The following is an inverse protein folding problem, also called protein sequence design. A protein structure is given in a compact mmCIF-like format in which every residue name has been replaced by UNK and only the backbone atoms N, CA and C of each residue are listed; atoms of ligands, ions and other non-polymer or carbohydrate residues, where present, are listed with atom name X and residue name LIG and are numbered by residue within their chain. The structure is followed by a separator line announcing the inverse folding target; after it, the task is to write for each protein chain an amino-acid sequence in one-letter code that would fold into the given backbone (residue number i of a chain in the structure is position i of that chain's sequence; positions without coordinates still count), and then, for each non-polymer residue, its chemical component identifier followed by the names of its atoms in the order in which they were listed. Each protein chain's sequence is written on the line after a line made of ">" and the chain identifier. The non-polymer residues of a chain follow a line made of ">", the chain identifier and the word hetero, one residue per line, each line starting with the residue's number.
data_IF_911640654078
#
_entry.id   IF_911640654078
#
_cell.length_a   1.000
_cell.length_b   1.000
_cell.length_c   1.000
_cell.angle_alpha   90.00
_cell.angle_beta   90.00
_cell.angle_gamma   90.00
#
_symmetry.space_group_name_H-M   'P 1'
#
loop_
_entity.id
_entity.type
_entity.pdbx_description
1 polymer ?
#
# COMPACT_ATOMS: atom_id res chain seq x y z
N UNK A 1 -2.12 14.50 -8.22
CA UNK A 1 -1.36 15.43 -6.58
C UNK A 1 -2.55 15.79 -6.12
N UNK A 2 -2.65 15.37 -4.55
CA UNK A 2 -3.26 15.88 -3.39
C UNK A 2 -4.18 17.10 -3.51
N UNK A 3 -5.28 16.90 -3.58
CA UNK A 3 -6.35 18.42 -3.60
C UNK A 3 -6.98 18.07 -1.98
N UNK A 4 -6.52 18.20 -1.25
CA UNK A 4 -7.56 18.08 0.24
C UNK A 4 -5.82 17.92 1.21
N UNK A 5 -6.10 18.95 2.30
CA UNK A 5 -4.97 18.79 2.64
C UNK A 5 -5.22 17.44 3.88
N UNK A 6 -3.62 17.09 4.04
CA UNK A 6 -3.26 15.97 5.04
C UNK A 6 -4.37 15.87 5.96
N UNK A 7 -4.04 17.35 6.82
CA UNK A 7 -4.83 17.54 8.26
C UNK A 7 -6.20 17.29 8.23
N UNK A 8 -6.86 17.52 6.76
CA UNK A 8 -8.30 17.60 6.79
C UNK A 8 -8.86 15.82 6.11
N UNK A 9 -8.47 15.14 6.36
CA UNK A 9 -8.43 13.80 5.54
C UNK A 9 -8.28 12.80 6.61
N UNK A 10 -9.82 12.37 6.66
CA UNK A 10 -10.40 11.31 7.74
C UNK A 10 -10.52 9.69 7.85
N UNK A 11 -10.94 9.87 6.08
CA UNK A 11 -11.18 8.50 5.79
C UNK A 11 -10.33 7.23 5.97
N UNK A 12 -10.61 5.77 5.95
CA UNK A 12 -9.48 4.84 6.14
C UNK A 12 -10.02 4.03 4.80
N UNK A 13 -9.01 3.29 4.18
CA UNK A 13 -9.22 2.45 3.72
C UNK A 13 -8.81 1.32 3.77
N UNK A 14 -8.86 -0.39 2.97
CA UNK A 14 -8.54 -1.30 2.74
C UNK A 14 -8.20 -1.66 1.77
N UNK A 15 -7.40 -2.25 1.00
CA UNK A 15 -7.13 -2.67 -0.44
C UNK A 15 -6.98 -4.68 -0.22
N UNK A 16 -7.96 -4.81 -0.50
CA UNK A 16 -7.51 -6.66 -0.84
C UNK A 16 -7.48 -7.19 -1.69
N UNK A 17 -6.17 -7.85 -2.03
CA UNK A 17 -5.65 -8.01 -3.58
C UNK A 17 -5.05 -9.95 -3.70
N UNK A 18 -6.05 -10.43 -3.96
CA UNK A 18 -5.27 -12.09 -4.22
C UNK A 18 -4.91 -12.66 -2.75
N UNK A 19 -5.29 -12.48 -1.62
CA UNK A 19 -4.99 -13.02 -0.59
C UNK A 19 -6.11 -13.52 0.43
N UNK A 20 -5.76 -14.78 1.48
CA UNK A 20 -6.74 -15.59 1.81
C UNK A 20 -7.91 -14.81 2.54
N UNK A 21 -8.84 -14.97 2.06
CA UNK A 21 -10.24 -13.97 2.90
C UNK A 21 -10.30 -14.24 4.37
N UNK A 22 -9.93 -14.78 5.05
CA UNK A 22 -9.70 -14.95 6.65
C UNK A 22 -8.59 -13.82 6.89
N UNK A 23 -7.59 -13.18 6.12
CA UNK A 23 -6.57 -11.98 6.59
C UNK A 23 -7.42 -10.91 5.95
N UNK A 24 -8.65 -10.62 5.31
CA UNK A 24 -9.08 -9.42 5.31
C UNK A 24 -10.48 -9.45 6.26
N UNK A 25 -10.87 -10.61 6.91
CA UNK A 25 -12.01 -10.80 7.69
C UNK A 25 -11.18 -10.57 9.32
N UNK A 26 -10.04 -10.82 9.11
CA UNK A 26 -8.87 -10.14 10.81
C UNK A 26 -8.72 -8.68 10.67
N UNK A 27 -8.96 -8.31 9.41
CA UNK A 27 -8.32 -6.75 9.79
C UNK A 27 -9.70 -5.70 9.63
N UNK A 28 -10.81 -6.37 8.98
CA UNK A 28 -12.18 -6.03 9.09
C UNK A 28 -12.75 -5.44 10.67
N UNK A 29 -12.14 -6.97 11.39
CA UNK A 29 -12.83 -7.26 12.60
C UNK A 29 -12.35 -6.11 13.39
N UNK A 30 -10.92 -6.37 13.39
CA UNK A 30 -9.83 -4.98 14.70
C UNK A 30 -10.31 -3.83 14.21
N UNK A 31 -10.52 -3.68 12.98
CA UNK A 31 -10.91 -1.96 13.04
C UNK A 31 -12.60 -1.98 13.33
N UNK A 32 -13.57 -2.58 13.43
CA UNK A 32 -14.96 -2.72 13.38
C UNK A 32 -14.76 -2.60 15.21
N UNK A 33 -14.05 -3.16 15.67
CA UNK A 33 -13.55 -3.37 17.13
C UNK A 33 -12.69 -2.04 17.78
N UNK A 34 -11.99 -1.69 16.99
CA UNK A 34 -11.80 0.05 17.29
C UNK A 34 -12.51 1.05 16.83
N UNK A 35 -13.85 0.98 16.57
CA UNK A 35 -14.76 2.01 15.82
C UNK A 35 -14.52 2.93 14.79
N UNK A 36 -13.43 2.14 13.72
CA UNK A 36 -12.67 2.82 12.72
C UNK A 36 -13.73 2.89 11.49
N UNK A 37 -14.47 3.62 10.81
CA UNK A 37 -15.01 3.38 9.37
C UNK A 37 -13.64 2.99 8.64
N UNK A 38 -14.26 2.19 7.53
CA UNK A 38 -13.06 2.19 6.10
C UNK A 38 -14.19 1.71 4.97
N UNK A 39 -13.34 1.86 4.09
CA UNK A 39 -13.78 1.61 2.55
C UNK A 39 -13.09 0.42 2.50
N UNK A 40 -13.67 -0.87 1.79
CA UNK A 40 -12.86 -2.09 1.58
C UNK A 40 -12.93 -1.87 -0.30
N UNK A 41 -11.67 -1.75 -0.84
CA UNK A 41 -11.88 -2.02 -2.23
C UNK A 41 -10.71 -3.25 -2.45
N UNK A 42 -11.93 -4.47 -3.66
CA UNK A 42 -11.22 -5.78 -3.44
C UNK A 42 -11.06 -5.54 -5.21
N UNK A 43 -9.65 -6.23 -5.45
CA UNK A 43 -9.09 -6.13 -6.96
C UNK A 43 -9.98 -6.69 -7.46
N UNK A 44 -9.71 -5.53 -9.46
CA UNK A 44 -11.81 -5.94 -9.98
C UNK A 44 -12.29 -5.74 -9.80
N UNK A 45 -12.92 -4.87 -8.52
CA UNK A 45 -13.94 -4.88 -8.17
C UNK A 45 -14.67 -3.25 -7.53
N UNK A 46 -13.60 -2.47 -8.31
CA UNK A 46 -13.65 -0.65 -8.18
C UNK A 46 -13.43 -0.42 -9.46
N UNK A 47 -13.40 1.04 -9.83
CA UNK A 47 -12.93 2.26 -11.00
C UNK A 47 -11.78 2.50 -9.96
N UNK A 48 -11.03 2.71 -11.17
CA UNK A 48 -10.12 3.77 -10.66
C UNK A 48 -9.83 4.84 -10.41
N UNK A 49 -11.16 5.93 -10.91
CA UNK A 49 -11.49 7.37 -10.47
C UNK A 49 -11.91 7.33 -9.48
N UNK A 50 -12.80 6.30 -9.29
CA UNK A 50 -13.38 6.25 -7.42
C UNK A 50 -12.52 6.04 -6.56
N UNK A 51 -11.03 5.02 -6.81
CA UNK A 51 -10.77 4.84 -5.86
C UNK A 51 -9.50 5.92 -6.03
N UNK A 52 -8.68 6.28 -6.94
CA UNK A 52 -7.95 7.75 -6.95
C UNK A 52 -9.25 9.22 -6.16
N UNK A 53 -10.17 9.53 -6.33
CA UNK A 53 -11.12 10.38 -5.76
C UNK A 53 -11.25 9.94 -4.67
N UNK A 54 -11.30 9.07 -3.82
CA UNK A 54 -11.54 8.07 -2.28
C UNK A 54 -9.97 8.62 -1.78
N UNK A 55 -9.11 8.38 -2.41
CA UNK A 55 -7.41 8.84 -1.84
C UNK A 55 -7.56 9.68 -1.21
N UNK A 56 -7.79 10.83 -2.34
CA UNK A 56 -7.87 12.17 -1.82
C UNK A 56 -8.53 12.91 -0.35
N UNK A 57 -9.30 11.48 0.42
CA UNK A 57 -10.11 12.11 1.44
C UNK A 57 -9.10 10.94 2.94
N UNK A 58 -8.63 9.94 2.10
CA UNK A 58 -7.76 9.01 3.31
C UNK A 58 -7.01 9.59 4.06
N UNK A 59 -6.83 9.69 5.21
CA UNK A 59 -5.31 9.35 6.19
C UNK A 59 -4.46 8.54 5.84
N UNK A 60 -4.87 7.48 6.10
CA UNK A 60 -4.13 6.20 5.10
C UNK A 60 -4.91 5.12 4.73
N UNK A 61 -4.09 4.05 4.43
CA UNK A 61 -4.30 2.61 4.32
C UNK A 61 -3.93 1.12 4.68
N UNK A 62 -4.71 0.45 4.95
CA UNK A 62 -3.95 -0.81 5.35
C UNK A 62 -4.29 -1.44 3.50
N UNK A 63 -3.35 -2.46 3.18
CA UNK A 63 -2.60 -2.89 2.40
C UNK A 63 -2.86 -4.92 2.39
N UNK A 64 -3.73 -5.41 2.36
CA UNK A 64 -3.77 -6.90 1.84
C UNK A 64 -3.67 -7.27 1.07
N UNK A 65 -2.41 -7.25 0.42
CA UNK A 65 -1.85 -7.43 -1.34
C UNK A 65 -1.02 -9.22 -1.57
N UNK A 66 -1.11 -9.80 -2.73
CA UNK A 66 0.17 -10.69 -3.18
C UNK A 66 1.29 -10.19 -3.29
N UNK A 67 1.91 -10.72 -3.92
CA UNK A 67 3.48 -10.35 -4.47
C UNK A 67 3.23 -9.19 -5.72
N UNK A 68 4.06 -8.16 -5.45
CA UNK A 68 3.58 -7.58 -6.74
C UNK A 68 5.10 -7.20 -7.56
N UNK A 69 5.26 -6.93 -9.09
CA UNK A 69 6.29 -6.51 -10.11
C UNK A 69 6.30 -4.90 -10.00
N UNK A 70 5.49 -4.00 -9.88
CA UNK A 70 4.96 -2.62 -9.40
C UNK A 70 4.44 -1.90 -8.75
N UNK A 71 3.43 -2.67 -8.37
CA UNK A 71 2.11 -2.24 -7.85
C UNK A 71 1.31 -1.05 -7.97
N UNK A 72 1.62 -0.73 -9.42
CA UNK A 72 0.49 0.68 -9.35
C UNK A 72 -0.53 1.30 -8.39
N UNK A 73 -1.52 0.68 -7.81
CA UNK A 73 -2.92 0.95 -7.13
C UNK A 73 -1.88 1.40 -6.17
N UNK A 74 -0.92 0.46 -5.81
CA UNK A 74 -0.02 1.36 -4.29
C UNK A 74 0.44 2.23 -4.32
N UNK A 75 1.72 2.46 -5.48
CA UNK A 75 2.04 3.67 -5.71
C UNK A 75 1.07 4.90 -6.19
N UNK A 76 -0.23 4.89 -6.51
CA UNK A 76 -1.06 5.42 -6.32
C UNK A 76 -1.88 6.23 -5.27
N UNK A 77 -1.68 5.63 -4.37
CA UNK A 77 -2.24 5.57 -2.91
C UNK A 77 -0.76 6.49 -2.26
N UNK A 78 0.20 6.06 -2.47
CA UNK A 78 1.65 6.81 -2.09
C UNK A 78 1.53 8.46 -2.49
N UNK A 79 1.30 7.97 -3.98
CA UNK A 79 1.39 9.28 -5.05
C UNK A 79 0.00 10.20 -4.46
N UNK A 80 -0.59 9.83 -4.05
CA UNK A 80 -1.98 10.49 -3.35
C UNK A 80 -1.57 10.82 -1.83
N UNK A 81 -0.05 11.02 -1.50
CA UNK A 81 0.36 11.21 -0.07
C UNK A 81 -0.69 10.51 1.10
N UNK A 82 -0.92 9.18 0.67
CA UNK A 82 -1.51 8.28 1.88
C UNK A 82 -0.49 7.23 2.42
N UNK A 83 -0.25 7.44 3.43
CA UNK A 83 0.68 6.48 3.71
C UNK A 83 -0.06 5.17 4.59
N UNK A 84 0.87 3.84 4.02
CA UNK A 84 0.27 2.91 4.21
C UNK A 84 0.60 1.84 5.25
N UNK A 85 -0.27 1.46 5.92
CA UNK A 85 0.15 -0.50 6.69
C UNK A 85 -0.06 -1.62 5.78
N UNK A 86 1.13 -1.78 4.98
CA UNK A 86 1.31 -3.25 4.72
C UNK A 86 1.39 -4.21 4.84
N UNK A 87 0.45 -5.44 4.77
CA UNK A 87 0.69 -6.92 5.15
C UNK A 87 1.56 -7.62 3.92
N UNK A 88 2.71 -7.64 3.82
CA UNK A 88 3.41 -8.28 2.74
C UNK A 88 3.61 -9.65 2.94
N UNK A 89 3.97 -10.06 1.53
CA UNK A 89 4.27 -11.22 1.34
C UNK A 89 5.83 -11.35 1.27
N UNK A 90 6.16 -12.69 1.63
CA UNK A 90 7.55 -13.17 1.74
C UNK A 90 7.74 -14.20 0.32
N UNK A 91 6.92 -14.76 -0.06
CA UNK A 91 6.86 -15.80 -1.41
C UNK A 91 5.69 -15.64 -1.93
N UNK A 92 5.96 -16.14 -3.24
CA UNK A 92 4.67 -15.83 -4.77
C UNK A 92 3.42 -16.80 -4.17
N UNK A 93 3.86 -17.99 -3.68
CA UNK A 93 2.80 -18.69 -2.86
C UNK A 93 1.86 -18.12 -2.50
N UNK A 94 2.13 -17.54 -1.55
CA UNK A 94 1.09 -16.51 -0.72
C UNK A 94 -0.11 -16.22 -1.63
N UNK A 95 0.18 -15.96 -2.98
CA UNK A 95 -1.04 -15.48 -3.70
C UNK A 95 -2.31 -16.64 -3.74
N UNK A 96 -3.39 -16.17 -3.07
CA UNK A 96 -4.36 -17.21 -3.18
C UNK A 96 -5.57 -16.88 -4.22
N UNK A 97 -5.65 -18.28 -4.74
CA UNK A 97 -6.84 -18.69 -6.01
C UNK A 97 -5.78 -18.82 -6.93
N UNK A 98 -4.55 -18.87 -7.01
CA UNK A 98 -3.57 -19.66 -8.53
C UNK A 98 -2.65 -20.66 -7.63
N UNK A 99 -3.40 -21.72 -8.40
CA UNK A 99 -2.14 -22.88 -7.80
C UNK A 99 -0.63 -23.11 -8.33
N UNK A 100 -0.70 -22.42 -9.70
CA UNK A 100 0.51 -22.17 -10.22
C UNK A 100 1.64 -21.47 -9.88
N UNK A 101 1.47 -20.46 -8.99
CA UNK A 101 2.46 -19.73 -8.21
C UNK A 101 3.61 -20.37 -7.93
N UNK A 102 4.83 -20.12 -8.67
CA UNK A 102 6.33 -20.57 -8.40
C UNK A 102 6.75 -20.37 -6.89
N UNK A 103 7.24 -21.06 -6.05
CA UNK A 103 8.21 -21.32 -5.09
C UNK A 103 9.54 -20.37 -4.63
N UNK A 104 8.91 -18.87 -4.95
CA UNK A 104 10.21 -17.94 -5.27
C UNK A 104 9.59 -17.17 -4.04
N UNK A 105 11.23 -16.34 -3.59
CA UNK A 105 10.65 -14.88 -2.70
C UNK A 105 9.74 -13.94 -3.31
N UNK A 106 9.12 -12.96 -2.92
CA UNK A 106 8.59 -12.39 -3.61
C UNK A 106 7.93 -10.97 -2.30
N UNK A 107 7.42 -9.99 -2.56
CA UNK A 107 7.25 -8.86 -1.86
C UNK A 107 5.70 -8.25 -2.44
N UNK A 108 5.36 -7.58 -1.26
CA UNK A 108 3.91 -6.93 -1.68
C UNK A 108 4.49 -5.39 -2.37
N UNK A 109 5.70 -4.86 -1.17
CA UNK A 109 6.56 -3.46 -1.76
C UNK A 109 7.52 -3.87 -2.45
N UNK A 110 7.15 -3.70 -3.95
CA UNK A 110 8.17 -3.83 -4.59
C UNK A 110 9.55 -2.74 -4.73
N UNK A 111 8.48 -1.52 -4.51
CA UNK A 111 9.84 -0.20 -4.29
C UNK A 111 9.25 0.27 -2.88
N UNK A 112 9.53 0.55 -2.11
CA UNK A 112 9.60 0.79 -0.27
C UNK A 112 10.49 2.11 0.34
N UNK A 113 10.53 2.47 0.70
CA UNK A 113 11.31 3.38 2.03
C UNK A 113 10.08 3.41 3.53
N UNK A 114 10.89 4.10 4.49
CA UNK A 114 10.17 4.15 5.34
C UNK A 114 9.52 5.73 5.39
N UNK A 115 9.65 6.18 4.69
CA UNK A 115 8.61 7.62 3.94
C UNK A 115 6.97 6.71 3.42
N UNK A 116 7.00 5.66 2.81
CA UNK A 116 5.77 5.27 2.71
C UNK A 116 4.95 4.81 3.76
N UNK A 117 5.00 4.75 4.91
CA UNK A 117 4.34 3.84 6.00
C UNK A 117 4.90 2.70 6.88
N UNK A 118 4.42 2.24 7.52
CA UNK A 118 5.03 0.38 7.72
C UNK A 118 4.67 -0.91 6.75
N UNK A 119 5.22 -2.12 7.24
CA UNK A 119 4.97 -3.26 6.77
C UNK A 119 5.10 -4.38 7.64
N UNK A 120 3.95 -5.26 8.10
CA UNK A 120 4.30 -6.73 8.60
C UNK A 120 4.59 -8.16 7.85
N UNK A 121 4.82 -9.28 8.00
CA UNK A 121 4.54 -10.58 7.59
C UNK A 121 3.28 -10.93 7.85
N UNK A 122 3.63 -11.04 9.45
CA UNK A 122 2.80 -12.07 10.31
C UNK A 122 1.55 -11.74 10.78
N UNK A 123 0.39 -12.47 10.90
CA UNK A 123 -0.32 -11.64 11.68
C UNK A 123 -0.88 -11.24 13.60
N UNK A 124 0.42 -12.18 14.04
CA UNK A 124 0.72 -11.93 15.13
C UNK A 124 1.45 -10.01 15.21
N UNK A 125 2.16 -9.58 14.72
CA UNK A 125 2.62 -8.54 14.30
C UNK A 125 1.89 -7.59 13.82
N UNK A 126 0.76 -7.54 13.47
CA UNK A 126 -0.40 -6.45 13.44
C UNK A 126 -0.54 -5.58 14.09
N UNK A 127 -0.98 -5.84 15.45
CA UNK A 127 -1.33 -4.97 16.27
C UNK A 127 -0.37 -3.97 16.51
N UNK A 128 0.86 -4.69 16.99
CA UNK A 128 2.12 -3.97 17.48
C UNK A 128 2.35 -2.63 16.16
N UNK A 129 2.16 -3.19 14.73
CA UNK A 129 2.86 -2.40 13.69
C UNK A 129 1.96 -1.35 13.90
N UNK A 130 -0.07 -1.68 13.37
CA UNK A 130 -0.67 -0.61 13.70
C UNK A 130 -0.50 0.35 14.52
N UNK A 131 -0.51 0.63 15.53
CA UNK A 131 0.02 1.36 16.98
C UNK A 131 1.01 1.95 16.69
N UNK A 132 2.38 1.20 16.00
CA UNK A 132 3.56 2.40 15.68
C UNK A 132 3.10 2.80 14.49
N UNK A 133 2.38 2.56 13.59
CA UNK A 133 2.18 3.38 12.10
C UNK A 133 1.15 4.44 12.39
N UNK A 134 0.23 4.18 13.67
CA UNK A 134 -0.80 5.43 13.62
C UNK A 134 0.45 6.67 14.80
N UNK A 135 0.67 6.21 15.14
CA UNK A 135 1.65 7.33 16.38
C UNK A 135 2.46 7.72 14.98
N UNK A 136 3.43 7.69 14.41
CA UNK A 136 3.95 8.45 13.25
C UNK A 136 3.15 8.73 11.34
N UNK A 137 1.94 8.76 11.92
CA UNK A 137 0.38 8.96 10.55
C UNK A 137 0.91 10.17 10.08
N UNK A 138 1.21 11.42 10.75
CA UNK A 138 1.06 12.55 9.84
C UNK A 138 2.27 12.81 9.58
N UNK A 139 3.75 12.00 9.92
CA UNK A 139 4.66 12.06 9.49
C UNK A 139 5.56 11.29 8.03
N UNK A 140 4.69 10.40 8.14
CA UNK A 140 5.28 9.81 6.56
C UNK A 140 4.91 10.93 5.57
N UNK A 141 5.93 10.68 4.58
CA UNK A 141 6.03 11.43 3.19
C UNK A 141 6.39 11.06 2.30
N UNK A 142 4.95 9.39 1.95
CA UNK A 142 4.77 8.92 0.30
C UNK A 142 4.75 9.79 -0.64
N UNK A 143 4.52 10.50 -0.72
CA UNK A 143 4.48 11.32 -2.19
C UNK A 143 5.85 11.67 -2.32
N UNK A 144 6.49 12.09 -1.64
CA UNK A 144 7.95 12.78 -1.70
C UNK A 144 8.84 11.48 -2.20
N UNK A 145 8.81 9.96 -1.81
CA UNK A 145 9.59 9.19 -2.22
C UNK A 145 8.67 8.65 -3.57
N UNK A 146 7.77 9.44 -3.97
CA UNK A 146 7.35 8.85 -5.61
C UNK A 146 7.60 9.90 -5.98
N UNK A 147 8.14 10.97 -5.77
CA UNK A 147 8.77 12.03 -6.28
C UNK A 147 10.06 12.10 -6.81
N UNK A 148 10.75 11.31 -5.93
CA UNK A 148 12.16 11.33 -5.66
C UNK A 148 12.62 9.54 -6.21
N UNK A 149 11.71 9.33 -6.42
CA UNK A 149 12.57 6.90 -6.45
C UNK A 149 12.08 6.79 -7.67
N UNK A 150 10.10 6.76 -7.81
CA UNK A 150 9.80 6.34 -9.08
C UNK A 150 9.59 7.13 -9.73
N UNK A 151 9.05 8.56 -10.36
CA UNK A 151 8.77 9.16 -10.99
C UNK A 151 9.11 9.19 -12.14
N UNK A 152 7.98 9.43 -13.36
CA UNK A 152 8.37 9.64 -14.65
C UNK A 152 10.42 10.47 -14.60
N UNK A 153 10.25 11.46 -14.38
CA UNK A 153 11.46 12.03 -14.11
C UNK A 153 12.20 11.42 -13.68
N UNK A 154 12.24 10.96 -13.10
CA UNK A 154 13.39 10.12 -11.82
C UNK A 154 13.81 8.93 -12.60
N UNK A 155 12.96 8.05 -12.97
CA UNK A 155 12.97 6.76 -14.09
C UNK A 155 14.10 7.32 -15.08
N UNK A 156 13.60 8.15 -15.63
CA UNK A 156 13.59 9.12 -17.23
C UNK A 156 15.53 9.50 -16.94
N UNK A 157 15.82 9.93 -15.82
CA UNK A 157 17.37 10.31 -15.60
C UNK A 157 18.02 9.13 -15.57
N UNK A 158 17.48 8.03 -14.67
CA UNK A 158 18.01 6.65 -14.21
C UNK A 158 18.60 6.10 -15.25
N UNK A 159 17.66 6.34 -16.83
CA UNK A 159 17.69 5.05 -17.31
C UNK A 159 18.69 5.70 -18.56
N UNK A 160 18.89 7.39 -18.52
CA UNK A 160 19.74 7.73 -18.97
C UNK A 160 21.30 8.18 -18.79
N UNK A 161 21.57 7.74 -17.70
CA UNK A 161 22.30 7.50 -17.04
C UNK A 161 23.01 6.06 -17.04
N UNK A 162 22.10 5.26 -17.42
CA UNK A 162 22.77 3.93 -17.29
C UNK A 162 23.43 3.78 -19.28
N UNK A 163 22.60 4.47 -20.22
CA UNK A 163 22.72 4.24 -21.27
C UNK A 163 24.25 5.15 -21.64
N UNK A 164 24.50 6.61 -21.23
CA UNK A 164 25.60 7.15 -21.31
C UNK A 164 27.01 7.10 -20.85
N UNK A 165 26.89 5.95 -19.60
CA UNK A 165 27.77 5.71 -18.94
C UNK A 165 28.37 4.78 -19.37
N UNK A 166 28.18 4.28 -20.77
CA UNK A 166 28.75 3.36 -21.39
C UNK A 166 30.06 3.72 -21.79
#
# INVERSE_FOLDING_TARGET
>A
KPTINKSERKNVFVMFKHRKPEELQFVEKYLKNKNIAFRCFRYNGYKEDDYVKYLQTCKYGIWIGRHESQGFALEEALSCDVPLLVWSVTNMRQQHGWTGCPDVPGTTIAFWDERCGEYFENQEDFENKYELFLSKVDSYKPREFIETTVSVKQCAENFTKIFLNK
#
